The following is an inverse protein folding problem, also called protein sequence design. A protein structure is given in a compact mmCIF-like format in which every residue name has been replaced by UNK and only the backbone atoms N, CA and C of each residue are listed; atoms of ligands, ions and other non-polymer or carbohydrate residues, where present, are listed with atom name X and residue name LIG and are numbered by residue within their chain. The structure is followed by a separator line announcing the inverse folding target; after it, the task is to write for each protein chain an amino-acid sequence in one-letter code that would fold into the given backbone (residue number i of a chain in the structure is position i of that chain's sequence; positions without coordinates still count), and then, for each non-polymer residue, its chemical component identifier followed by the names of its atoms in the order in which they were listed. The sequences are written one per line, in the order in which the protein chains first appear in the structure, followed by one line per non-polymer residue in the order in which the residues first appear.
data_IF_544261552230
#
_entry.id   IF_544261552230
#
_cell.length_a   1.000
_cell.length_b   1.000
_cell.length_c   1.000
_cell.angle_alpha   90.00
_cell.angle_beta   90.00
_cell.angle_gamma   90.00
#
_symmetry.space_group_name_H-M   'P 1'
#
loop_
_entity.id
_entity.type
_entity.pdbx_description
1 polymer ?
#
# COMPACT_ATOMS: atom_id res chain seq x y z
N UNK A 1 21.34 -1.68 8.34
CA UNK A 1 21.87 -2.66 7.26
C UNK A 1 20.96 -3.54 7.12
N UNK A 2 20.86 -3.93 5.81
CA UNK A 2 20.02 -5.01 5.51
C UNK A 2 20.77 -6.60 5.08
N UNK A 3 20.23 -7.70 5.93
CA UNK A 3 20.62 -8.84 5.92
C UNK A 3 20.31 -9.53 5.09
N UNK A 4 20.73 -11.11 5.05
CA UNK A 4 20.08 -11.99 3.80
C UNK A 4 18.71 -12.35 4.37
N UNK A 5 18.01 -12.01 5.35
CA UNK A 5 16.58 -12.21 5.30
C UNK A 5 15.97 -11.09 4.46
N UNK A 6 16.40 -10.07 3.80
CA UNK A 6 16.05 -8.75 3.19
C UNK A 6 15.95 -9.78 1.81
N UNK A 7 17.32 -10.07 1.30
CA UNK A 7 17.35 -10.74 0.25
C UNK A 7 16.42 -12.19 -0.24
N UNK A 8 15.98 -12.68 1.12
CA UNK A 8 15.24 -14.00 1.31
C UNK A 8 13.56 -13.60 1.11
N UNK A 9 12.99 -12.04 1.22
CA UNK A 9 12.35 -11.77 1.64
C UNK A 9 11.80 -11.30 -0.12
N UNK A 10 12.82 -10.45 -0.47
CA UNK A 10 12.81 -10.25 -2.09
C UNK A 10 12.48 -11.36 -2.98
N UNK A 11 13.42 -12.54 -2.83
CA UNK A 11 13.25 -13.79 -3.77
C UNK A 11 11.83 -14.52 -3.54
N UNK A 12 11.10 -14.61 -2.46
CA UNK A 12 9.65 -14.65 -2.15
C UNK A 12 8.87 -13.86 -2.71
N UNK A 13 8.90 -12.98 -2.65
CA UNK A 13 7.94 -11.71 -2.77
C UNK A 13 8.13 -11.87 -4.48
N UNK A 14 9.45 -11.89 -5.23
CA UNK A 14 9.36 -11.89 -6.79
C UNK A 14 8.35 -13.22 -6.68
N UNK A 15 9.00 -13.98 -6.42
CA UNK A 15 8.54 -15.96 -6.61
C UNK A 15 6.93 -15.90 -6.34
N UNK A 16 6.20 -15.37 -5.93
CA UNK A 16 4.76 -15.29 -5.19
C UNK A 16 4.21 -14.29 -5.81
N UNK A 17 4.59 -13.57 -6.34
CA UNK A 17 4.00 -12.54 -7.36
C UNK A 17 4.60 -12.50 -9.22
N UNK A 18 5.00 -13.57 -8.38
CA UNK A 18 5.55 -13.64 -10.43
C UNK A 18 4.45 -13.47 -11.59
N UNK A 19 3.79 -14.09 -11.34
CA UNK A 19 2.57 -13.67 -12.54
C UNK A 19 1.33 -12.79 -12.40
N UNK A 20 1.44 -11.81 -11.42
CA UNK A 20 0.58 -10.56 -10.81
C UNK A 20 1.09 -9.78 -11.56
N UNK A 21 -0.03 -8.64 -12.30
CA UNK A 21 0.24 -7.68 -12.49
C UNK A 21 -0.95 -6.52 -12.53
N UNK A 22 -0.28 -5.24 -12.42
CA UNK A 22 -0.78 -3.92 -11.92
C UNK A 22 -2.08 -4.00 -12.42
N UNK A 23 -3.31 -4.15 -11.83
CA UNK A 23 -4.92 -3.47 -12.98
C UNK A 23 -4.85 -3.17 -13.95
N UNK A 24 -5.21 -3.06 -15.21
CA UNK A 24 -5.32 -2.10 -16.24
C UNK A 24 -4.22 -1.74 -16.67
N UNK A 25 -2.97 -1.94 -16.37
CA UNK A 25 -1.56 -1.32 -16.61
C UNK A 25 -0.79 -2.49 -17.24
N UNK A 26 -0.76 -3.64 -16.95
CA UNK A 26 0.12 -4.84 -17.49
C UNK A 26 1.35 -4.73 -16.77
N UNK A 27 2.18 -3.79 -15.82
CA UNK A 27 3.21 -3.46 -15.12
C UNK A 27 2.97 -4.69 -14.41
N UNK A 28 4.57 -5.57 -14.08
CA UNK A 28 4.49 -6.51 -13.15
C UNK A 28 4.40 -6.12 -11.69
N UNK A 29 3.75 -6.47 -10.88
CA UNK A 29 3.15 -6.49 -9.70
C UNK A 29 4.55 -6.11 -8.70
N UNK A 30 5.68 -6.71 -8.79
CA UNK A 30 7.16 -6.42 -7.93
C UNK A 30 7.37 -5.03 -7.99
N UNK A 31 6.95 -4.30 -9.47
CA UNK A 31 7.60 -2.83 -9.28
C UNK A 31 6.88 -2.23 -8.33
N UNK A 32 5.67 -2.40 -7.68
CA UNK A 32 5.53 -1.79 -6.79
C UNK A 32 5.67 -2.26 -5.77
N UNK A 33 5.95 -3.74 -5.37
CA UNK A 33 6.80 -4.20 -3.84
C UNK A 33 8.41 -3.44 -4.06
N UNK A 34 9.09 -3.26 -4.88
CA UNK A 34 9.84 -2.55 -4.66
C UNK A 34 10.10 -1.30 -4.76
N UNK A 35 8.96 -0.69 -5.42
CA UNK A 35 8.37 1.07 -4.61
C UNK A 35 8.39 1.43 -3.70
N UNK A 36 7.47 -0.05 -3.19
CA UNK A 36 7.01 0.46 -1.46
C UNK A 36 8.48 0.07 -0.45
N UNK A 37 9.44 -0.90 -0.59
CA UNK A 37 10.15 -0.93 0.60
C UNK A 37 11.39 0.15 0.34
N UNK A 38 11.56 0.72 -1.22
CA UNK A 38 12.44 2.33 -1.64
C UNK A 38 12.18 3.05 -0.73
N UNK A 39 10.72 3.61 -0.73
CA UNK A 39 9.78 4.90 -0.33
C UNK A 39 9.84 4.11 1.54
N UNK A 40 10.28 3.34 1.94
CA UNK A 40 10.47 2.63 3.16
C UNK A 40 11.49 3.08 3.95
N UNK A 41 12.15 2.30 3.00
CA UNK A 41 13.61 2.98 3.32
C UNK A 41 14.14 4.02 3.54
N UNK A 42 14.33 5.09 2.68
CA UNK A 42 14.04 6.69 2.43
C UNK A 42 13.46 6.68 3.35
N UNK A 43 12.23 6.53 4.23
CA UNK A 43 12.15 7.41 5.18
C UNK A 43 12.37 6.59 6.60
N UNK A 44 13.63 5.97 6.67
CA UNK A 44 14.60 5.18 8.08
C UNK A 44 14.05 3.77 8.34
N UNK A 45 12.71 2.70 7.32
CA UNK A 45 12.54 1.52 7.71
C UNK A 45 13.46 0.67 8.12
N UNK A 46 13.74 0.46 9.64
CA UNK A 46 14.40 -0.98 9.68
C UNK A 46 14.45 -2.04 8.85
N UNK A 47 15.19 -3.30 9.25
CA UNK A 47 15.06 -4.58 8.00
C UNK A 47 13.53 -5.10 8.35
N UNK A 48 12.78 -5.42 9.63
CA UNK A 48 11.49 -6.14 9.50
C UNK A 48 10.46 -5.20 9.07
N UNK A 49 10.99 -3.83 9.06
CA UNK A 49 9.70 -2.91 8.11
C UNK A 49 9.93 -3.03 6.85
N UNK A 50 11.17 -2.53 6.00
CA UNK A 50 11.64 -3.37 4.84
C UNK A 50 11.00 -4.82 4.22
N UNK A 51 11.35 -5.35 4.84
CA UNK A 51 10.91 -6.76 4.85
C UNK A 51 9.05 -6.92 4.58
N UNK A 52 8.52 -5.92 5.90
CA UNK A 52 7.29 -5.59 5.47
C UNK A 52 6.32 -5.48 4.25
N UNK A 53 7.15 -4.16 4.09
CA UNK A 53 7.38 -3.37 2.53
C UNK A 53 7.39 -4.31 1.42
N UNK A 54 8.06 -5.59 1.19
CA UNK A 54 8.11 -6.17 0.23
C UNK A 54 6.69 -7.20 0.21
N UNK A 55 6.08 -7.32 1.26
CA UNK A 55 5.16 -8.08 1.78
C UNK A 55 4.09 -8.27 1.70
N UNK A 56 3.95 -6.80 2.27
CA UNK A 56 2.69 -6.20 3.00
C UNK A 56 1.22 -6.77 1.83
N UNK A 57 1.21 -6.84 0.45
CA UNK A 57 0.16 -7.37 -0.24
C UNK A 57 0.01 -9.06 -0.34
N UNK A 58 1.19 -9.82 0.21
CA UNK A 58 1.24 -11.14 0.23
C UNK A 58 0.24 -12.12 0.78
N UNK A 59 -0.38 -11.76 1.95
CA UNK A 59 -1.43 -12.28 2.49
C UNK A 59 -2.49 -12.46 1.33
N UNK A 60 -2.78 -10.66 1.28
CA UNK A 60 -4.22 -10.34 0.73
C UNK A 60 -4.35 -11.06 -0.85
N UNK A 61 -3.23 -11.07 -1.24
CA UNK A 61 -3.12 -11.13 -2.40
C UNK A 61 -2.61 -12.72 -3.12
N UNK A 62 -1.81 -13.42 -2.32
CA UNK A 62 -1.24 -14.43 -2.69
C UNK A 62 -1.13 -15.81 -1.39
N UNK A 63 -2.33 -16.15 -0.93
CA UNK A 63 -3.03 -16.99 -0.28
C UNK A 63 -3.14 -17.35 1.20
N UNK A 64 -3.40 -15.90 1.23
CA UNK A 64 -4.27 -15.78 2.62
C UNK A 64 -4.15 -16.67 4.09
N UNK A 65 -4.29 -17.32 4.70
CA UNK A 65 -3.38 -17.85 5.74
C UNK A 65 -2.04 -18.81 5.84
N UNK A 66 -2.38 -19.52 4.73
CA UNK A 66 -1.04 -20.29 4.69
C UNK A 66 0.21 -19.43 4.07
N UNK A 67 0.52 -18.12 3.72
CA UNK A 67 1.34 -17.42 3.44
C UNK A 67 1.40 -16.72 4.82
N UNK A 68 0.39 -16.28 5.28
CA UNK A 68 0.71 -15.79 6.40
C UNK A 68 1.77 -16.33 7.52
N UNK A 69 1.18 -18.03 7.81
CA UNK A 69 1.78 -18.67 8.38
C UNK A 69 3.90 -19.02 7.82
N UNK A 70 3.73 -19.19 6.51
CA UNK A 70 5.03 -18.97 5.73
C UNK A 70 5.44 -17.72 6.00
N UNK A 71 5.39 -16.56 6.24
CA UNK A 71 5.97 -15.40 6.43
C UNK A 71 6.34 -14.95 7.80
N UNK A 72 5.32 -15.73 8.71
CA UNK A 72 5.60 -15.98 10.05
C UNK A 72 6.81 -16.66 10.72
N UNK A 73 6.84 -17.80 9.74
CA UNK A 73 7.95 -19.40 9.85
C UNK A 73 9.53 -18.65 9.54
N UNK A 74 9.36 -17.73 8.31
CA UNK A 74 10.54 -17.21 7.73
C UNK A 74 11.15 -16.15 7.73
N UNK A 75 10.19 -15.28 8.53
CA UNK A 75 10.63 -13.89 8.39
C UNK A 75 10.28 -13.53 10.27
N UNK A 76 9.57 -14.31 10.88
CA UNK A 76 9.15 -13.48 12.65
C UNK A 76 7.79 -13.26 12.40
N UNK A 77 7.62 -13.13 13.86
CA UNK A 77 6.19 -12.31 14.58
C UNK A 77 6.32 -10.76 14.11
N UNK A 78 7.26 -10.41 14.13
CA UNK A 78 7.26 -8.57 13.94
C UNK A 78 7.05 -8.69 12.54
N UNK A 79 7.57 -9.38 11.59
CA UNK A 79 7.08 -8.80 10.21
C UNK A 79 5.63 -9.54 9.77
N UNK A 80 5.10 -10.41 10.38
CA UNK A 80 4.11 -10.92 10.24
C UNK A 80 2.77 -9.99 10.70
N UNK A 81 3.11 -9.40 11.90
CA UNK A 81 2.54 -8.14 12.72
C UNK A 81 2.24 -6.86 11.99
N UNK A 82 3.34 -6.47 10.92
CA UNK A 82 3.09 -5.19 10.45
C UNK A 82 2.57 -5.86 8.78
N UNK A 83 2.92 -6.96 8.70
CA UNK A 83 1.88 -7.28 6.93
C UNK A 83 0.44 -7.32 7.60
N UNK A 84 -0.02 -7.80 8.67
CA UNK A 84 -0.75 -7.66 9.22
C UNK A 84 -2.28 -6.09 9.42
N UNK A 85 -1.22 -5.66 9.96
CA UNK A 85 -1.74 -4.60 10.28
C UNK A 85 -1.85 -3.36 8.17
N UNK A 86 -0.89 -3.81 7.51
CA UNK A 86 -0.89 -3.56 6.70
C UNK A 86 -2.56 -3.81 5.04
N UNK A 87 -2.86 -5.37 5.49
CA UNK A 87 -4.07 -6.29 4.97
C UNK A 87 -5.57 -5.82 4.97
N UNK A 88 -6.26 -5.05 3.97
CA UNK A 88 -7.42 -5.10 3.80
C UNK A 88 -8.60 -5.74 4.54
N UNK A 89 -7.80 -7.07 3.84
CA UNK A 89 -9.08 -8.30 4.39
C UNK A 89 -8.30 -10.03 3.90
N UNK A 90 -8.57 -10.63 4.81
CA UNK A 90 -7.93 -11.86 5.06
C UNK A 90 -9.06 -12.70 3.96
N UNK A 91 -10.42 -12.47 4.25
CA UNK A 91 -11.65 -13.12 4.41
C UNK A 91 -11.70 -13.29 2.48
N UNK A 92 -12.29 -14.36 2.36
CA UNK A 92 -13.30 -14.98 0.96
C UNK A 92 -14.82 -15.33 1.20
N UNK A 93 -15.36 -14.91 0.11
CA UNK A 93 -15.35 -13.29 -0.51
C UNK A 93 -14.80 -12.20 0.48
N UNK A 94 -14.34 -11.18 -0.62
CA UNK A 94 -13.85 -9.87 0.57
C UNK A 94 -15.24 -9.80 0.39
N UNK A 95 -15.47 -8.71 1.45
CA UNK A 95 -16.43 -7.78 1.86
C UNK A 95 -16.38 -6.69 1.42
N UNK A 96 -17.87 -5.85 1.18
CA UNK A 96 -18.36 -4.52 0.35
C UNK A 96 -16.63 -3.58 0.14
N UNK A 97 -16.80 -3.20 -0.70
CA UNK A 97 -15.41 -2.13 -1.20
C UNK A 97 -15.26 -0.97 0.13
N UNK A 98 -16.23 -0.43 0.10
CA UNK A 98 -16.62 1.06 0.88
C UNK A 98 -16.03 0.51 2.16
N UNK A 99 -16.70 -1.05 2.89
CA UNK A 99 -16.38 -1.37 3.82
C UNK A 99 -15.15 -1.35 4.31
N UNK A 100 -14.23 -2.16 3.79
CA UNK A 100 -13.25 -2.55 4.16
C UNK A 100 -12.32 -0.97 4.05
N UNK A 101 -12.76 -0.35 3.12
CA UNK A 101 -11.96 1.07 3.56
C UNK A 101 -11.87 1.71 4.82
N UNK A 102 -13.44 1.86 4.74
CA UNK A 102 -13.87 2.13 5.85
C UNK A 102 -13.31 1.71 7.80
N UNK A 103 -13.38 0.33 7.64
CA UNK A 103 -12.06 -0.01 8.71
C UNK A 103 -11.07 -0.32 8.56
N UNK A 104 -10.33 0.06 7.28
CA UNK A 104 -9.19 0.43 7.45
C UNK A 104 -8.75 1.71 8.11
N UNK A 105 -9.31 2.98 7.73
CA UNK A 105 -9.50 4.39 7.63
C UNK A 105 -9.33 4.59 9.30
N UNK A 106 -10.28 3.77 9.58
CA UNK A 106 -10.77 3.26 11.85
C UNK A 106 -9.59 2.61 12.16
N UNK A 107 -8.68 1.99 11.74
CA UNK A 107 -7.69 0.97 11.90
C UNK A 107 -6.35 2.23 12.66
N UNK A 108 -6.16 2.57 11.29
CA UNK A 108 -5.23 3.56 11.26
C UNK A 108 -4.50 4.38 12.50
N UNK A 109 -5.63 5.11 13.51
CA UNK A 109 -5.02 5.86 14.61
C UNK A 109 -4.90 4.50 15.92
N UNK A 110 -4.76 3.92 15.58
CA UNK A 110 -4.37 2.50 16.92
C UNK A 110 -2.91 1.56 16.28
N UNK A 111 -2.75 2.17 14.94
CA UNK A 111 -1.74 1.05 14.35
C UNK A 111 -0.35 1.12 14.82
N UNK A 112 0.79 0.56 15.18
CA UNK A 112 2.02 0.78 15.56
C UNK A 112 2.54 1.34 14.31
N UNK A 113 3.59 2.00 14.88
CA UNK A 113 4.73 3.08 14.11
C UNK A 113 5.13 2.20 13.09
N UNK A 114 5.60 1.17 13.32
CA UNK A 114 5.73 0.33 11.94
C UNK A 114 4.54 0.14 10.48
N UNK A 115 3.45 -0.55 10.90
CA UNK A 115 3.06 -0.37 10.25
C UNK A 115 2.22 1.02 9.75
N UNK A 116 1.99 2.39 10.32
CA UNK A 116 1.80 3.09 9.45
C UNK A 116 2.69 3.93 8.56
N UNK A 117 4.16 3.40 8.91
CA UNK A 117 5.44 3.49 8.34
C UNK A 117 5.27 3.10 6.51
N UNK A 118 5.08 1.46 6.69
CA UNK A 118 5.15 1.17 5.74
C UNK A 118 3.43 0.82 5.14
N UNK A 119 2.28 1.24 5.67
CA UNK A 119 1.13 1.94 4.96
C UNK A 119 1.38 3.38 4.13
N UNK A 120 2.00 3.84 4.97
CA UNK A 120 1.91 5.46 4.56
C UNK A 120 3.15 4.85 2.50
N UNK A 121 4.28 4.51 3.42
CA UNK A 121 4.69 4.14 1.83
C UNK A 121 3.93 3.59 0.45
N UNK A 122 3.20 2.48 1.12
CA UNK A 122 2.21 1.88 0.18
C UNK A 122 1.05 2.54 -0.66
N UNK A 123 0.53 3.83 0.09
CA UNK A 123 -0.65 4.66 0.05
C UNK A 123 -0.11 5.86 -1.04
N UNK A 124 1.41 5.90 -0.82
CA UNK A 124 2.31 7.47 -1.60
C UNK A 124 2.82 6.74 -2.87
N UNK A 125 3.06 5.51 -2.53
CA UNK A 125 3.70 4.77 -4.09
C UNK A 125 2.16 4.54 -5.31
N UNK A 126 1.67 4.18 -4.26
CA UNK A 126 -0.46 4.03 -5.26
C UNK A 126 -0.50 5.92 -5.86
N UNK A 127 -0.53 6.45 -4.66
CA UNK A 127 -0.94 8.31 -5.24
C UNK A 127 -0.17 8.56 -6.73
N UNK A 128 1.19 8.08 -6.07
CA UNK A 128 2.28 8.37 -6.91
C UNK A 128 1.58 7.94 -8.67
N UNK A 129 1.94 6.60 -8.62
CA UNK A 129 1.12 5.77 -9.67
C UNK A 129 -0.28 6.31 -10.44
N UNK A 130 -1.23 6.26 -9.23
CA UNK A 130 -2.75 6.98 -10.02
C UNK A 130 -2.41 8.60 -10.32
N UNK A 131 -1.56 9.59 -9.64
CA UNK A 131 -1.16 10.92 -10.21
C UNK A 131 -0.60 10.29 -11.69
N UNK A 132 0.56 9.98 -11.81
CA UNK A 132 1.56 9.77 -13.26
C UNK A 132 0.06 9.67 -14.37
N UNK A 133 -0.52 8.14 -13.96
CA UNK A 133 -1.57 7.72 -15.11
C UNK A 133 -2.77 8.24 -15.23
N UNK A 134 -3.33 9.51 -14.33
CA UNK A 134 -4.02 9.98 -14.48
C UNK A 134 -3.98 11.40 -15.06
N UNK A 135 -2.57 11.60 -15.41
CA UNK A 135 -2.10 12.71 -16.26
C UNK A 135 -1.83 12.31 -17.59
N UNK A 136 -1.81 11.33 -18.22
CA UNK A 136 -1.79 10.38 -19.44
C UNK A 136 -3.13 9.54 -20.16
N UNK A 137 -3.88 9.03 -19.06
CA UNK A 137 -5.59 8.42 -19.36
C UNK A 137 -6.71 9.85 -19.36
N UNK A 138 -6.59 10.47 -18.18
CA UNK A 138 -7.61 11.08 -17.82
C UNK A 138 -8.75 10.43 -17.21
N UNK A 139 -9.94 10.65 -17.48
CA UNK A 139 -10.95 10.20 -16.89
C UNK A 139 -11.20 8.45 -17.02
N UNK A 140 -10.87 8.02 -18.37
CA UNK A 140 -10.49 6.20 -18.02
C UNK A 140 -9.69 5.67 -17.33
N UNK A 141 -8.95 6.26 -16.41
CA UNK A 141 -7.91 5.74 -15.52
C UNK A 141 -9.17 5.33 -14.73
N UNK A 142 -10.62 5.84 -13.99
CA UNK A 142 -11.33 5.90 -12.57
C UNK A 142 -11.81 4.26 -12.75
N UNK A 143 -12.28 3.79 -14.67
CA UNK A 143 -12.44 2.41 -14.93
C UNK A 143 -11.92 1.27 -14.27
N UNK A 144 -10.26 1.69 -13.57
CA UNK A 144 -9.73 0.70 -13.29
C UNK A 144 -9.93 0.79 -11.56
N UNK A 145 -10.50 1.31 -10.82
CA UNK A 145 -10.59 1.48 -9.63
C UNK A 145 -12.72 1.17 -9.09
N UNK A 146 -12.72 0.15 -8.35
CA UNK A 146 -13.98 -0.29 -7.60
C UNK A 146 -14.41 1.22 -7.08
N UNK A 147 -14.06 1.93 -6.55
CA UNK A 147 -14.53 3.04 -6.52
C UNK A 147 -14.62 4.26 -7.16
N UNK A 148 -14.33 4.02 -8.19
CA UNK A 148 -14.63 5.14 -9.03
C UNK A 148 -13.51 6.64 -8.58
N UNK A 149 -13.62 7.75 -9.40
CA UNK A 149 -13.18 9.24 -8.90
C UNK A 149 -13.28 9.17 -7.27
N UNK A 150 -14.69 9.54 -7.41
CA UNK A 150 -15.31 10.04 -6.10
C UNK A 150 -14.62 9.37 -5.31
N UNK A 151 -14.68 7.94 -4.68
CA UNK A 151 -14.60 7.10 -3.84
C UNK A 151 -12.90 6.78 -3.81
N UNK A 152 -11.86 6.89 -4.63
CA UNK A 152 -10.79 6.70 -4.68
C UNK A 152 -10.20 8.35 -3.81
N UNK A 153 -10.75 9.44 -4.70
CA UNK A 153 -10.09 10.67 -3.86
C UNK A 153 -10.74 10.60 -2.78
N UNK A 154 -12.06 10.48 -2.16
CA UNK A 154 -12.50 10.57 -0.47
C UNK A 154 -11.57 9.19 0.09
N UNK A 155 -10.79 8.09 -0.56
CA UNK A 155 -10.39 7.27 0.38
C UNK A 155 -8.89 7.65 0.75
N UNK A 156 -8.06 8.16 -0.18
CA UNK A 156 -6.80 8.98 0.52
C UNK A 156 -6.61 10.08 0.54
N UNK A 157 -8.17 10.81 0.55
CA UNK A 157 -8.43 12.18 1.84
C UNK A 157 -8.21 11.89 2.85
N UNK A 158 -9.03 10.84 3.33
CA UNK A 158 -9.94 10.55 4.67
C UNK A 158 -8.61 9.62 5.25
N UNK A 159 -7.44 8.63 4.29
CA UNK A 159 -6.21 8.04 4.50
C UNK A 159 -5.47 9.39 5.10
N UNK A 160 -5.10 10.26 4.71
CA UNK A 160 -4.26 11.37 4.88
C UNK A 160 -4.70 11.98 6.64
N UNK A 161 -5.66 12.08 6.74
CA UNK A 161 -6.26 12.76 7.70
C UNK A 161 -6.34 11.71 9.16
N UNK A 162 -6.63 10.50 8.99
CA UNK A 162 -6.01 9.34 10.09
C UNK A 162 -4.85 8.88 10.34
N UNK A 163 -3.87 9.29 9.23
CA UNK A 163 -2.21 9.13 9.43
C UNK A 163 -2.17 10.66 10.59
N UNK A 164 -2.06 11.42 10.36
CA UNK A 164 -2.14 12.59 11.32
C UNK A 164 -2.72 12.99 12.37
N UNK A 165 -3.63 11.84 12.66
CA UNK A 165 -4.32 11.94 14.18
C UNK A 165 -3.40 11.17 15.24
N UNK A 166 -2.23 10.17 14.40
CA UNK A 166 -1.11 9.72 15.13
C UNK A 166 0.35 10.35 15.29
N UNK A 167 0.22 11.94 14.27
CA UNK A 167 1.06 12.96 14.79
C UNK A 167 1.77 13.06 13.40
N UNK A 168 2.82 13.82 13.79
CA UNK A 168 3.21 14.12 12.33
C UNK A 168 4.67 13.19 11.80
N UNK A 169 4.56 13.11 10.36
CA UNK A 169 5.93 12.31 9.94
C UNK A 169 6.14 12.72 8.63
N UNK A 170 7.07 12.96 8.77
CA UNK A 170 7.68 13.55 6.84
C UNK A 170 7.18 12.60 5.36
N UNK A 171 6.82 11.34 5.96
CA UNK A 171 5.87 10.35 5.13
C UNK A 171 4.78 10.80 4.30
N UNK A 172 4.03 11.77 5.42
CA UNK A 172 2.46 11.73 5.74
C UNK A 172 2.39 12.96 4.89
N UNK A 173 3.47 14.27 5.15
CA UNK A 173 3.32 15.60 4.21
C UNK A 173 3.79 15.06 2.94
N UNK A 174 4.47 14.21 2.34
CA UNK A 174 4.53 14.05 1.18
C UNK A 174 3.54 12.93 0.57
N UNK A 175 2.88 12.05 1.24
CA UNK A 175 1.37 11.53 0.31
C UNK A 175 0.52 12.71 0.36
N UNK A 176 0.36 13.38 1.07
CA UNK A 176 -0.63 15.22 1.76
C UNK A 176 -0.32 15.58 0.15
N UNK A 177 1.25 16.10 -0.23
CA UNK A 177 1.25 16.61 -1.59
C UNK A 177 1.10 16.13 -2.42
N UNK A 178 0.97 14.79 -2.96
CA UNK A 178 0.63 13.95 -3.75
C UNK A 178 -0.20 13.46 -4.60
N UNK A 179 -1.24 13.56 -2.59
CA UNK A 179 -2.66 13.84 -2.87
C UNK A 179 -3.66 14.58 -3.53
N UNK A 180 -2.72 15.78 -2.47
CA UNK A 180 -3.64 17.29 -3.13
C UNK A 180 -3.09 17.46 -4.46
N UNK A 181 -2.32 16.92 -4.92
CA UNK A 181 -1.88 17.51 -6.66
C UNK A 181 -2.56 16.62 -7.63
N UNK A 182 -3.11 15.38 -6.97
CA UNK A 182 -3.78 14.47 -7.84
C UNK A 182 -5.46 15.15 -7.74
N UNK A 183 -5.94 15.93 -6.82
CA UNK A 183 -7.33 16.36 -6.38
C UNK A 183 -6.82 17.65 -7.35
N UNK A 184 -6.20 18.62 -7.19
CA UNK A 184 -5.91 19.49 -8.09
C UNK A 184 -5.94 19.37 -9.51
N UNK A 185 -5.16 18.60 -10.21
CA UNK A 185 -5.14 18.29 -11.50
C UNK A 185 -6.73 17.63 -11.82
N UNK A 186 -7.13 17.11 -10.62
CA UNK A 186 -8.81 16.10 -11.66
C UNK A 186 -9.65 17.33 -11.29
N UNK A 187 -9.49 18.29 -10.65
CA UNK A 187 -10.38 19.25 -10.60
C UNK A 187 -10.43 20.35 -11.68
N UNK A 188 -9.06 20.45 -12.45
CA UNK A 188 -9.03 21.37 -13.57
C UNK A 188 -9.61 20.82 -14.79
N UNK A 189 -9.64 19.47 -15.06
CA UNK A 189 -10.12 18.99 -16.38
C UNK A 189 -11.80 18.59 -16.05
N UNK A 190 -12.62 18.67 -14.51
CA UNK A 190 -13.87 19.29 -14.43
C UNK A 190 -14.20 20.18 -15.00
N UNK A 191 -13.79 21.69 -15.31
CA UNK A 191 -14.03 22.63 -15.40
C UNK A 191 -13.75 22.60 -17.40
#
# INVERSE_FOLDING_TARGET
MLSERFTQALIYATQLHANQVRKGSGVPYVAHLLGVASIALEYGANEDEAIAALLHDAVEDQGGAATREEIRRRFGDNVTAIVDGCTDADTTPKPPWRERKEAYIAHIPSASSSVLLVSAADKLHNAQSILKDYRILGESLWQRFQGGKAGTLWYYRALVNAFYQTGSSPIFAELERVVSELERVVAKDDR
#
